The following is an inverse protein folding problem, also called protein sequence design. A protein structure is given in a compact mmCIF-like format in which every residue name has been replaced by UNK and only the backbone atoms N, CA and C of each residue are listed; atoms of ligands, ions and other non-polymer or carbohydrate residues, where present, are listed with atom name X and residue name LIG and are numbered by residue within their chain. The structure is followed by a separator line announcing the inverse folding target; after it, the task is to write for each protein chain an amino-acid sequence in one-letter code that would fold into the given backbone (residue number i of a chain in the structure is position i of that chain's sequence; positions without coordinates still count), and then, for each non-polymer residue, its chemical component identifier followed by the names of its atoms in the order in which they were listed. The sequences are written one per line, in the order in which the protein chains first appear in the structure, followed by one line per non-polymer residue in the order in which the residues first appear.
data_IF_670840356533
#
_entry.id   IF_670840356533
#
_cell.length_a   1.000
_cell.length_b   1.000
_cell.length_c   1.000
_cell.angle_alpha   90.00
_cell.angle_beta   90.00
_cell.angle_gamma   90.00
#
_symmetry.space_group_name_H-M   'P 1'
#
loop_
_entity.id
_entity.type
_entity.pdbx_description
1 polymer ?
#
# COMPACT_ATOMS: atom_id res chain seq x y z
N UNK A 1 -4.25 28.76 -21.16
CA UNK A 1 -4.12 27.06 -21.22
C UNK A 1 -3.41 27.00 -20.40
N UNK A 2 -4.23 26.27 -18.91
CA UNK A 2 -3.91 26.02 -17.66
C UNK A 2 -2.34 24.73 -18.22
N UNK A 3 -1.62 24.67 -18.52
CA UNK A 3 -0.69 23.18 -18.96
C UNK A 3 -0.35 22.90 -17.80
N UNK A 4 -1.13 20.92 -17.42
CA UNK A 4 -1.21 20.32 -16.27
C UNK A 4 0.55 20.25 -16.51
N UNK A 5 1.22 19.33 -15.18
CA UNK A 5 2.31 18.82 -15.10
C UNK A 5 2.46 17.32 -16.32
N UNK A 6 3.50 17.83 -16.83
CA UNK A 6 4.06 16.02 -17.53
C UNK A 6 3.83 14.98 -16.73
N UNK A 7 3.36 13.79 -16.83
CA UNK A 7 2.45 12.65 -16.19
C UNK A 7 3.69 11.96 -16.05
N UNK A 8 4.26 11.49 -14.34
CA UNK A 8 5.27 10.66 -14.27
C UNK A 8 5.09 9.44 -15.08
N UNK A 9 6.69 8.57 -14.95
CA UNK A 9 6.54 7.12 -15.08
C UNK A 9 5.89 6.29 -14.26
N UNK A 10 5.33 4.84 -14.40
CA UNK A 10 5.34 4.01 -13.48
C UNK A 10 6.27 3.70 -12.61
N UNK A 11 6.21 3.47 -10.93
CA UNK A 11 7.49 3.24 -9.83
C UNK A 11 7.77 1.55 -9.99
N UNK A 12 9.05 1.27 -10.40
CA UNK A 12 9.37 0.02 -10.35
C UNK A 12 10.17 -0.43 -9.28
N UNK A 13 10.51 -1.42 -9.19
CA UNK A 13 11.17 -1.77 -8.11
C UNK A 13 12.71 -1.97 -7.90
N UNK A 14 13.29 -1.76 -7.05
CA UNK A 14 15.03 -1.43 -6.80
C UNK A 14 15.20 -2.56 -5.96
N UNK A 15 14.93 -2.41 -4.82
CA UNK A 15 14.96 -3.39 -3.32
C UNK A 15 13.76 -3.77 -2.98
N UNK A 16 13.51 -5.10 -2.59
CA UNK A 16 12.12 -5.94 -1.68
C UNK A 16 13.14 -6.46 -0.18
N UNK A 17 12.17 -5.71 0.62
CA UNK A 17 12.43 -6.64 2.14
C UNK A 17 11.21 -7.09 2.99
N UNK A 18 10.88 -7.29 4.16
CA UNK A 18 10.38 -8.21 4.66
C UNK A 18 9.27 -7.73 4.66
N UNK A 19 9.01 -6.06 5.31
CA UNK A 19 8.06 -5.41 5.08
C UNK A 19 8.09 -3.66 4.58
N UNK A 20 9.58 -4.13 3.30
CA UNK A 20 9.73 -2.88 2.67
C UNK A 20 9.93 -3.15 1.64
N UNK A 21 9.76 -2.23 0.50
CA UNK A 21 9.70 -1.83 -0.80
C UNK A 21 10.40 -0.71 -1.09
N UNK A 22 11.48 -0.90 -1.52
CA UNK A 22 12.29 0.54 -2.63
C UNK A 22 11.55 0.53 -3.56
N UNK A 23 11.24 1.81 -4.02
CA UNK A 23 10.93 1.88 -5.42
C UNK A 23 11.10 3.38 -6.20
N UNK A 24 11.67 3.25 -7.25
CA UNK A 24 12.23 4.49 -8.12
C UNK A 24 10.95 4.81 -8.92
N UNK A 25 11.25 5.76 -9.67
CA UNK A 25 10.42 6.51 -10.73
C UNK A 25 11.00 7.60 -11.52
N UNK A 26 10.89 7.56 -12.30
CA UNK A 26 11.20 8.92 -13.48
C UNK A 26 10.20 9.79 -13.75
N UNK A 27 11.58 10.43 -13.80
CA UNK A 27 10.51 12.03 -14.10
C UNK A 27 11.35 13.23 -15.28
N UNK A 28 12.18 12.36 -16.03
CA UNK A 28 12.90 13.02 -17.50
C UNK A 28 12.11 14.31 -17.45
N UNK A 29 10.82 14.17 -17.85
CA UNK A 29 10.00 15.13 -18.47
C UNK A 29 9.39 15.97 -17.39
N UNK A 30 9.90 16.45 -16.22
CA UNK A 30 10.07 17.06 -15.13
C UNK A 30 10.74 17.69 -14.69
N UNK A 31 12.13 17.76 -15.15
CA UNK A 31 13.47 17.92 -15.06
C UNK A 31 13.67 19.49 -15.16
N UNK A 32 12.70 20.15 -15.77
CA UNK A 32 12.83 21.45 -16.18
C UNK A 32 11.89 22.03 -14.75
N UNK A 33 11.49 21.58 -14.33
CA UNK A 33 10.34 22.15 -13.02
C UNK A 33 11.10 21.90 -11.57
N UNK A 34 10.83 23.05 -10.77
CA UNK A 34 11.64 23.57 -9.32
C UNK A 34 10.51 22.62 -8.46
N UNK A 35 10.91 22.57 -7.24
CA UNK A 35 9.59 22.16 -6.43
C UNK A 35 8.58 21.63 -6.71
N UNK A 36 9.27 20.45 -6.99
CA UNK A 36 8.43 19.75 -7.25
C UNK A 36 8.15 18.75 -5.65
N UNK A 37 7.49 18.17 -5.57
CA UNK A 37 7.18 16.95 -4.78
C UNK A 37 6.15 15.78 -5.25
N UNK A 38 5.83 14.81 -4.69
CA UNK A 38 5.60 13.55 -5.30
C UNK A 38 4.10 12.61 -4.08
N UNK A 39 3.15 12.47 -4.62
CA UNK A 39 2.47 11.66 -3.72
C UNK A 39 2.48 10.48 -4.27
N UNK A 40 3.21 9.78 -3.89
CA UNK A 40 3.35 7.68 -4.27
C UNK A 40 1.89 7.23 -3.65
N UNK A 41 1.04 6.56 -4.35
CA UNK A 41 -0.13 5.99 -3.90
C UNK A 41 0.65 4.54 -3.71
N UNK A 42 -0.07 3.80 -2.50
CA UNK A 42 0.08 2.38 -2.60
C UNK A 42 -1.31 1.86 -2.40
N UNK A 43 -1.63 0.52 -2.88
CA UNK A 43 -2.91 -0.59 -2.81
C UNK A 43 -2.20 -2.08 -3.32
N UNK A 44 -2.69 -2.27 -1.58
CA UNK A 44 -2.35 -3.82 -1.51
C UNK A 44 -3.37 -4.75 -2.49
N UNK A 45 -2.86 -5.67 -2.80
CA UNK A 45 -3.48 -7.11 -3.35
C UNK A 45 -4.05 -7.82 -2.57
N UNK A 46 -4.69 -7.33 -1.39
CA UNK A 46 -5.64 -8.37 -0.64
C UNK A 46 -6.67 -8.73 -1.51
N UNK A 47 -6.60 -9.92 -1.73
CA UNK A 47 -8.16 -10.60 -2.06
C UNK A 47 -9.13 -10.44 -1.17
N UNK A 48 -10.09 -9.78 -2.06
CA UNK A 48 -11.50 -9.48 -1.29
C UNK A 48 -11.60 -10.50 -1.49
N UNK A 49 -12.38 -10.73 0.11
CA UNK A 49 -12.69 -11.80 1.11
C UNK A 49 -14.42 -11.28 1.57
N UNK A 50 -15.04 -10.82 0.82
CA UNK A 50 -16.18 -11.34 1.31
C UNK A 50 -17.07 -12.51 1.12
N UNK A 51 -17.13 -13.23 1.73
CA UNK A 51 -17.77 -14.27 1.64
C UNK A 51 -18.48 -14.79 3.48
N UNK A 52 -19.69 -14.58 3.15
CA UNK A 52 -20.56 -14.82 4.15
C UNK A 52 -20.65 -14.26 5.75
N UNK A 53 -21.43 -12.95 6.06
CA UNK A 53 -21.46 -12.27 7.04
C UNK A 53 -20.22 -12.27 8.04
N UNK A 54 -18.96 -12.33 7.64
CA UNK A 54 -17.93 -12.06 8.26
C UNK A 54 -17.35 -11.24 7.73
N UNK A 55 -16.63 -9.79 8.06
CA UNK A 55 -15.73 -8.71 8.19
C UNK A 55 -14.57 -9.04 8.17
N UNK A 56 -13.62 -8.77 7.38
CA UNK A 56 -12.06 -9.32 7.78
C UNK A 56 -11.50 -7.67 7.45
N UNK A 57 -11.04 -7.42 8.37
CA UNK A 57 -9.90 -6.09 8.69
C UNK A 57 -8.64 -6.38 8.71
N UNK A 58 -8.06 -5.44 7.99
CA UNK A 58 -6.45 -5.73 7.12
C UNK A 58 -5.83 -4.78 8.34
N UNK A 59 -4.86 -4.62 8.11
CA UNK A 59 -3.62 -3.84 8.59
C UNK A 59 -3.30 -2.88 8.14
N UNK A 60 -3.70 -1.34 8.95
CA UNK A 60 -3.76 -0.17 8.25
C UNK A 60 -2.25 0.13 7.33
N UNK A 61 -2.61 0.24 5.93
CA UNK A 61 -1.25 0.83 5.57
C UNK A 61 -1.53 2.18 4.74
N UNK A 62 -0.66 3.14 5.31
CA UNK A 62 -0.15 4.00 4.44
C UNK A 62 -0.67 4.33 3.62
N UNK A 63 -1.74 4.86 2.74
CA UNK A 63 -2.07 4.97 1.27
C UNK A 63 -1.43 5.64 -0.28
N UNK A 64 -0.97 6.96 0.97
CA UNK A 64 -0.44 7.98 0.27
C UNK A 64 1.18 8.01 1.31
N UNK A 65 2.17 8.51 0.21
CA UNK A 65 3.37 8.86 0.62
C UNK A 65 4.18 10.25 -0.03
N UNK A 66 3.95 11.40 0.94
CA UNK A 66 4.80 12.30 0.35
C UNK A 66 6.24 12.70 0.65
N UNK A 67 6.84 12.84 -0.62
CA UNK A 67 8.07 12.81 -0.63
C UNK A 67 8.62 14.16 -1.87
N UNK A 68 9.99 14.32 -1.68
CA UNK A 68 10.54 15.43 -3.03
C UNK A 68 11.79 14.33 -3.80
N UNK A 69 11.95 13.15 -3.54
CA UNK A 69 12.54 12.00 -3.97
C UNK A 69 12.14 11.53 -5.12
N UNK A 70 12.60 10.70 -6.31
CA UNK A 70 12.33 10.11 -6.96
C UNK A 70 12.75 8.35 -6.53
N UNK A 71 13.49 8.37 -5.79
CA UNK A 71 13.28 6.99 -4.98
C UNK A 71 12.73 7.05 -3.45
N UNK A 72 11.83 6.33 -3.10
CA UNK A 72 11.15 5.70 -1.72
C UNK A 72 11.05 4.29 -1.17
N UNK A 73 11.30 4.42 0.16
CA UNK A 73 11.26 3.29 1.06
C UNK A 73 9.88 3.30 1.64
N UNK A 74 9.33 2.12 1.20
CA UNK A 74 7.92 2.06 1.63
C UNK A 74 7.91 1.50 2.62
N UNK A 75 7.51 1.60 4.15
CA UNK A 75 7.59 0.45 5.20
C UNK A 75 6.32 -0.14 5.76
N UNK A 76 6.30 -0.58 7.00
CA UNK A 76 4.98 -0.87 7.73
C UNK A 76 4.12 -2.28 6.49
N UNK A 77 4.85 -2.34 5.48
CA UNK A 77 4.18 -3.45 4.61
C UNK A 77 4.23 -4.90 4.91
N UNK A 78 3.25 -5.65 5.14
CA UNK A 78 2.78 -7.08 5.21
C UNK A 78 3.47 -7.88 4.80
N UNK A 79 4.56 -8.65 5.13
CA UNK A 79 5.34 -9.71 4.46
C UNK A 79 4.53 -10.44 3.73
N UNK A 80 5.16 -11.11 2.65
CA UNK A 80 4.55 -11.98 1.50
C UNK A 80 3.62 -11.39 1.08
N UNK A 81 3.20 -10.30 1.04
CA UNK A 81 2.07 -9.93 0.21
C UNK A 81 1.93 -8.78 -1.19
N UNK A 82 1.77 -8.98 -2.00
CA UNK A 82 1.66 -7.79 -3.74
C UNK A 82 0.91 -6.41 -3.37
N UNK A 83 1.81 -5.70 -3.74
CA UNK A 83 1.05 -4.27 -3.90
C UNK A 83 1.21 -3.89 -5.20
N UNK A 84 0.61 -2.62 -5.29
CA UNK A 84 1.00 -1.67 -6.90
C UNK A 84 0.77 -0.43 -6.25
N UNK A 85 1.78 0.33 -6.92
CA UNK A 85 1.98 1.62 -7.04
C UNK A 85 2.05 2.39 -8.07
N UNK A 86 1.70 4.01 -7.57
CA UNK A 86 1.49 4.72 -8.83
C UNK A 86 1.95 6.01 -7.94
N UNK A 87 2.47 7.00 -8.75
CA UNK A 87 2.82 8.40 -8.71
C UNK A 87 2.02 9.47 -8.90
N UNK A 88 1.79 10.73 -8.66
CA UNK A 88 1.45 11.98 -8.92
C UNK A 88 2.32 13.02 -8.58
N UNK A 89 3.13 13.91 -9.66
CA UNK A 89 3.74 15.01 -9.33
C UNK A 89 2.52 15.82 -9.04
N UNK A 90 3.08 17.13 -8.23
CA UNK A 90 2.49 17.93 -7.46
C UNK A 90 3.49 19.56 -7.27
N UNK A 91 3.62 20.17 -7.33
CA UNK A 91 3.56 21.57 -7.23
C UNK A 91 2.51 22.71 -6.64
N UNK A 92 3.17 24.10 -6.27
CA UNK A 92 1.67 24.27 -5.58
C UNK A 92 0.39 24.72 -6.00
N UNK A 93 0.65 25.07 -7.21
CA UNK A 93 -0.79 25.00 -7.83
C UNK A 93 -0.85 24.50 -8.96
N UNK A 94 -0.42 23.03 -9.13
CA UNK A 94 -0.12 22.39 -10.32
C UNK A 94 -0.04 21.08 -9.98
N UNK A 95 -0.60 19.98 -10.76
CA UNK A 95 -0.63 18.46 -10.84
C UNK A 95 -0.96 18.26 -12.15
N UNK A 96 0.12 16.45 -11.95
CA UNK A 96 0.02 16.15 -13.16
C UNK A 96 -1.11 15.24 -13.09
N UNK A 97 -1.10 14.28 -14.15
CA UNK A 97 -1.92 12.93 -14.03
C UNK A 97 -0.77 12.19 -13.12
N UNK A 98 -1.72 11.24 -11.91
CA UNK A 98 -1.28 10.01 -11.63
C UNK A 98 -0.39 9.18 -13.44
N UNK A 99 0.66 8.53 -12.57
CA UNK A 99 1.26 7.31 -13.56
C UNK A 99 0.39 6.51 -13.83
N UNK A 100 0.87 5.36 -14.56
CA UNK A 100 0.14 4.00 -14.74
C UNK A 100 0.74 3.20 -13.24
N UNK A 101 -0.42 2.67 -12.90
CA UNK A 101 0.39 1.42 -11.84
C UNK A 101 1.04 0.71 -12.12
N UNK A 102 1.73 0.35 -11.09
CA UNK A 102 3.32 -0.51 -11.61
C UNK A 102 2.24 -1.90 -11.68
N UNK A 103 3.70 -2.75 -11.78
CA UNK A 103 3.35 -4.13 -12.13
C UNK A 103 3.26 -5.00 -10.41
N UNK A 104 2.68 -5.91 -10.50
CA UNK A 104 2.28 -6.37 -8.98
C UNK A 104 3.87 -6.49 -8.31
N UNK A 105 4.11 -6.01 -7.26
CA UNK A 105 5.54 -6.20 -6.24
C UNK A 105 5.31 -6.83 -4.93
N UNK A 106 5.79 -8.02 -4.63
CA UNK A 106 5.84 -8.54 -3.76
C UNK A 106 6.54 -8.01 -2.73
N UNK A 107 6.50 -8.28 -1.39
CA UNK A 107 7.67 -8.00 -0.33
C UNK A 107 7.99 -9.83 0.59
N UNK A 108 9.03 -9.42 0.63
CA UNK A 108 9.51 -11.08 1.12
C UNK A 108 8.97 -11.53 1.98
N UNK A 109 8.89 -13.04 2.05
CA UNK A 109 8.32 -14.09 2.75
C UNK A 109 9.67 -14.02 4.37
N UNK A 110 10.45 -14.36 4.32
CA UNK A 110 11.67 -14.71 5.42
C UNK A 110 11.74 -13.38 5.80
N UNK A 111 12.18 -12.84 7.47
CA UNK A 111 12.57 -11.93 7.80
C UNK A 111 14.24 -12.31 8.23
N UNK A 112 14.83 -11.21 7.88
CA UNK A 112 16.45 -11.30 8.19
C UNK A 112 17.18 -11.19 9.40
N UNK A 113 16.43 -10.41 10.08
CA UNK A 113 16.64 -9.77 10.97
C UNK A 113 15.71 -9.66 12.44
N UNK A 114 16.13 -10.54 13.23
CA UNK A 114 15.06 -10.79 14.61
C UNK A 114 15.23 -9.96 15.46
N UNK A 115 14.28 -9.77 16.79
CA UNK A 115 12.57 -10.04 16.15
C UNK A 115 12.14 -9.80 15.32
N UNK A 116 11.11 -10.59 15.11
CA UNK A 116 10.49 -10.22 13.76
C UNK A 116 9.03 -10.33 13.85
N UNK A 117 8.31 -10.33 15.44
CA UNK A 117 7.22 -10.89 15.40
C UNK A 117 5.95 -11.01 15.03
N UNK A 118 4.58 -11.00 14.15
CA UNK A 118 4.23 -11.58 13.94
C UNK A 118 3.24 -10.74 12.57
N UNK A 119 3.03 -11.94 11.89
CA UNK A 119 2.50 -11.56 10.49
C UNK A 119 0.82 -11.72 9.74
N UNK A 120 0.23 -11.18 9.43
CA UNK A 120 -0.99 -11.80 8.64
C UNK A 120 -2.18 -11.43 9.49
N UNK A 121 -1.72 -10.42 10.77
CA UNK A 121 -2.89 -9.68 11.22
C UNK A 121 -4.23 -9.86 10.92
N UNK A 122 -5.27 -10.35 11.40
CA UNK A 122 -6.19 -10.06 10.60
C UNK A 122 -7.79 -10.37 11.70
N UNK A 123 -8.63 -9.27 11.99
CA UNK A 123 -9.61 -9.41 12.57
C UNK A 123 -10.81 -9.34 11.67
N UNK A 124 -11.46 -10.84 12.42
CA UNK A 124 -12.59 -11.34 11.89
C UNK A 124 -14.21 -10.83 12.35
N UNK A 125 -14.64 -10.51 11.70
CA UNK A 125 -16.35 -9.75 12.96
C UNK A 125 -17.41 -10.84 12.52
N UNK A 126 -18.34 -11.59 13.27
CA UNK A 126 -19.35 -11.90 12.72
C UNK A 126 -20.98 -11.90 13.40
N UNK A 127 -21.15 -11.52 12.24
CA UNK A 127 -23.03 -11.24 13.26
C UNK A 127 -23.73 -12.42 13.41
N UNK A 128 -24.69 -12.39 14.12
CA UNK A 128 -25.55 -13.27 14.10
C UNK A 128 -27.13 -12.65 15.03
N UNK A 129 -28.22 -12.69 14.24
CA UNK A 129 -29.59 -12.40 14.74
C UNK A 129 -30.55 -13.86 14.85
N UNK A 130 -30.50 -14.52 16.25
CA UNK A 130 -30.86 -15.48 16.92
C UNK A 130 -32.14 -14.90 16.61
N UNK A 131 -33.31 -16.27 16.29
CA UNK A 131 -34.90 -15.60 16.58
C UNK A 131 -35.29 -15.46 18.21
N UNK A 132 -36.09 -14.74 18.40
CA UNK A 132 -36.19 -14.16 19.61
C UNK A 132 -35.52 -14.09 20.55
N UNK A 133 -33.80 -13.52 20.44
CA UNK A 133 -32.88 -13.28 20.99
C UNK A 133 -31.66 -11.66 20.74
N UNK A 134 -31.01 -11.19 21.45
CA UNK A 134 -30.10 -10.16 21.35
C UNK A 134 -29.41 -9.98 20.21
N UNK A 135 -28.89 -9.35 19.33
CA UNK A 135 -27.95 -9.57 18.14
C UNK A 135 -26.48 -10.01 18.57
N UNK A 136 -25.98 -11.16 18.18
CA UNK A 136 -24.48 -11.58 18.91
C UNK A 136 -23.50 -11.17 17.54
N UNK A 137 -22.53 -10.39 18.45
CA UNK A 137 -21.28 -9.72 17.59
C UNK A 137 -20.39 -11.23 18.54
N UNK A 138 -19.75 -11.70 17.14
CA UNK A 138 -18.06 -12.63 17.40
C UNK A 138 -17.15 -12.02 16.98
N UNK A 139 -15.82 -11.67 17.63
CA UNK A 139 -14.92 -11.69 16.99
C UNK A 139 -13.62 -12.64 16.86
N UNK A 140 -13.01 -12.50 16.00
CA UNK A 140 -12.20 -13.73 15.92
C UNK A 140 -10.55 -12.78 15.61
N UNK A 141 -9.81 -12.71 16.24
CA UNK A 141 -8.19 -12.85 16.02
C UNK A 141 -7.15 -13.64 15.28
N UNK A 142 -6.81 -13.22 14.26
CA UNK A 142 -5.67 -13.95 13.32
C UNK A 142 -4.45 -13.53 12.87
N UNK A 143 -3.28 -14.61 13.52
CA UNK A 143 -2.08 -13.99 13.11
C UNK A 143 -1.05 -15.30 12.44
N UNK A 144 -0.09 -14.64 12.08
CA UNK A 144 1.03 -15.85 12.02
C UNK A 144 2.26 -15.85 12.40
N UNK A 145 3.21 -16.43 13.34
CA UNK A 145 4.75 -16.09 13.43
C UNK A 145 5.06 -15.67 11.98
N UNK A 146 6.18 -14.51 11.98
CA UNK A 146 7.00 -14.38 11.25
C UNK A 146 7.94 -15.73 11.28
N UNK A 147 8.34 -16.03 9.73
CA UNK A 147 9.22 -17.01 8.98
C UNK A 147 10.19 -16.29 8.36
#
# INVERSE_FOLDING_TARGET
YQSSLPKPAAPRLVETGWQTLQLEFNTTELEGYNDLYYILEVKPQWGLQERNNFFVVFPYTWKYHYTNETTYVVKDLEPNTGYKFRVIAIKMNKSSPYSNWSNVINTTKTCKKLPCGVTNIRLELRTRKPYKKDEELNSKFHWKPAQ
#
